data_IF_831145780959
#
_entry.id   IF_831145780959
#
_cell.length_a   1.000
_cell.length_b   1.000
_cell.length_c   1.000
_cell.angle_alpha   90.00
_cell.angle_beta   90.00
_cell.angle_gamma   90.00
#
_symmetry.space_group_name_H-M   'P 1'
#
loop_
_entity.id
_entity.type
_entity.pdbx_description
1 polymer ?
#
# COMPACT_ATOMS: atom_id res chain seq x y z
N UNK A 1 -1.20 1.89 40.21
CA UNK A 1 -0.06 1.07 40.80
C UNK A 1 -0.23 0.20 39.37
N UNK A 2 1.12 0.27 38.52
CA UNK A 2 1.25 -0.48 37.29
C UNK A 2 1.71 -2.18 37.49
N UNK A 3 0.65 -2.95 38.03
CA UNK A 3 1.23 -4.28 38.71
C UNK A 3 2.49 -5.30 38.12
N UNK A 4 3.94 -5.06 38.83
CA UNK A 4 5.23 -6.06 38.82
C UNK A 4 4.84 -6.77 37.69
N UNK A 5 4.07 -7.84 37.26
CA UNK A 5 3.99 -8.49 36.49
C UNK A 5 3.82 -7.89 35.15
N UNK A 6 3.26 -7.07 35.15
CA UNK A 6 2.98 -6.01 33.58
C UNK A 6 4.29 -5.55 33.47
N UNK A 7 5.28 -4.76 34.72
CA UNK A 7 6.47 -4.14 34.31
C UNK A 7 7.60 -5.73 33.47
N UNK A 8 7.55 -6.58 34.25
CA UNK A 8 8.58 -7.87 33.65
C UNK A 8 7.66 -8.09 32.44
N UNK A 9 6.46 -8.55 31.93
CA UNK A 9 6.18 -8.64 30.92
C UNK A 9 6.79 -7.53 29.43
N UNK A 10 6.16 -6.80 29.96
CA UNK A 10 6.72 -5.32 28.80
C UNK A 10 7.79 -5.28 29.11
N UNK A 11 9.08 -5.42 29.75
CA UNK A 11 10.38 -5.67 29.42
C UNK A 11 10.72 -6.53 28.66
N UNK A 12 10.59 -7.74 28.86
CA UNK A 12 10.72 -8.92 28.24
C UNK A 12 10.45 -8.63 26.38
N UNK A 13 9.38 -8.16 26.91
CA UNK A 13 8.43 -7.64 25.30
C UNK A 13 9.85 -7.01 24.24
N UNK A 14 10.13 -5.55 25.14
CA UNK A 14 10.87 -4.38 24.90
C UNK A 14 12.10 -4.95 24.14
N UNK A 15 12.63 -6.12 25.13
CA UNK A 15 14.25 -7.32 24.86
C UNK A 15 13.77 -7.35 23.77
N UNK A 16 12.53 -8.66 23.19
CA UNK A 16 12.72 -9.08 22.14
C UNK A 16 12.30 -8.55 20.84
N UNK A 17 11.92 -7.31 21.02
CA UNK A 17 11.48 -6.34 19.86
C UNK A 17 12.49 -5.40 19.56
N UNK A 18 13.75 -5.09 20.55
CA UNK A 18 15.14 -4.86 20.25
C UNK A 18 15.89 -5.66 19.98
N UNK A 19 15.98 -7.00 19.66
CA UNK A 19 16.80 -8.17 19.67
C UNK A 19 16.47 -8.51 18.27
N UNK A 20 15.52 -8.16 18.02
CA UNK A 20 15.05 -8.40 16.27
C UNK A 20 14.78 -7.48 15.44
N UNK A 21 14.94 -6.14 15.89
CA UNK A 21 14.99 -5.15 15.50
C UNK A 21 16.56 -5.04 14.54
N UNK A 22 16.02 -4.85 13.16
CA UNK A 22 17.29 -4.94 11.82
C UNK A 22 18.03 -3.50 11.85
N UNK A 23 18.92 -3.26 11.21
CA UNK A 23 20.08 -2.27 11.06
C UNK A 23 19.02 -0.15 11.19
N UNK A 24 18.20 -0.43 10.79
CA UNK A 24 17.37 0.78 10.28
C UNK A 24 15.74 0.76 11.04
N UNK A 25 15.60 -0.18 11.98
CA UNK A 25 14.36 -0.17 12.73
C UNK A 25 14.32 1.31 13.57
N UNK A 26 13.90 2.41 13.97
CA UNK A 26 13.59 3.11 14.47
C UNK A 26 13.42 3.40 15.99
N UNK A 27 13.94 3.57 17.20
CA UNK A 27 13.17 3.06 18.83
C UNK A 27 11.77 3.29 18.33
N UNK A 28 10.62 4.64 17.73
CA UNK A 28 9.34 4.30 17.56
C UNK A 28 8.82 3.16 17.05
N UNK A 29 9.35 2.18 16.27
CA UNK A 29 8.98 1.19 15.67
C UNK A 29 8.66 0.27 17.07
N UNK A 30 9.69 -0.18 17.54
CA UNK A 30 10.14 -0.17 18.51
C UNK A 30 8.91 -0.88 19.86
N UNK A 31 8.54 0.73 20.18
CA UNK A 31 7.48 1.60 21.02
C UNK A 31 6.27 0.93 20.42
N UNK A 32 5.93 1.30 19.37
CA UNK A 32 5.00 1.12 18.29
C UNK A 32 4.05 -0.77 18.46
N UNK A 33 5.36 -1.57 18.25
CA UNK A 33 5.29 -3.10 18.35
C UNK A 33 5.06 -3.38 19.66
N UNK A 34 5.62 -2.94 20.71
CA UNK A 34 5.22 -2.92 22.51
C UNK A 34 3.94 -2.43 23.01
N UNK A 35 3.68 -1.40 22.11
CA UNK A 35 2.11 -1.05 22.34
C UNK A 35 0.98 -1.42 21.34
N UNK A 36 1.45 -2.48 20.36
CA UNK A 36 0.48 -3.51 19.51
C UNK A 36 0.36 -4.49 20.51
N UNK A 37 1.09 -5.14 21.11
CA UNK A 37 1.44 -6.22 21.80
C UNK A 37 0.18 -5.57 22.68
N UNK A 38 0.89 -4.41 23.87
CA UNK A 38 -0.76 -3.97 25.05
C UNK A 38 -1.90 -4.16 24.56
N UNK A 39 -1.87 -3.33 23.91
CA UNK A 39 -3.61 -3.40 23.12
C UNK A 39 -3.98 -4.58 22.70
N UNK A 40 -3.32 -5.40 22.27
CA UNK A 40 -4.06 -6.42 21.89
C UNK A 40 -4.59 -7.18 22.99
N UNK A 41 -3.63 -7.28 24.55
CA UNK A 41 -3.39 -8.02 25.56
C UNK A 41 -5.77 -6.87 26.18
N UNK A 42 -5.33 -6.04 25.97
CA UNK A 42 -6.82 -5.02 26.37
C UNK A 42 -7.70 -5.28 25.51
N UNK A 43 -7.92 -5.82 24.50
CA UNK A 43 -8.99 -5.97 23.17
C UNK A 43 -9.01 -3.88 23.02
N UNK A 44 -8.05 -3.64 22.63
CA UNK A 44 -7.68 -2.28 22.24
C UNK A 44 -7.61 -2.23 20.87
N UNK A 45 -7.83 -1.32 19.97
CA UNK A 45 -7.33 -1.76 18.45
C UNK A 45 -6.43 -0.40 18.18
N UNK A 46 -4.72 -0.82 18.31
CA UNK A 46 -4.12 0.30 18.12
C UNK A 46 -4.30 1.49 16.96
N UNK A 47 -5.25 1.53 16.12
CA UNK A 47 -5.38 2.42 15.09
C UNK A 47 -6.67 3.90 16.08
N UNK A 48 -7.16 3.60 17.15
CA UNK A 48 -8.02 3.60 18.06
C UNK A 48 -6.98 5.15 18.71
N UNK A 49 -5.65 4.84 18.80
CA UNK A 49 -4.54 5.97 19.72
C UNK A 49 -4.26 7.15 18.61
N UNK A 50 -4.32 7.80 19.18
CA UNK A 50 -3.78 9.45 18.47
C UNK A 50 -3.28 9.46 17.28
N UNK A 51 -1.97 8.90 18.16
CA UNK A 51 -0.68 8.84 17.36
C UNK A 51 -0.65 8.29 16.39
N UNK A 52 -1.18 7.17 16.31
CA UNK A 52 -1.41 5.82 15.08
C UNK A 52 -2.27 6.19 14.31
N UNK A 53 -3.73 6.72 14.89
CA UNK A 53 -4.69 7.17 13.91
C UNK A 53 -4.22 7.50 12.58
N UNK A 54 -3.28 8.50 12.47
CA UNK A 54 -3.20 9.60 11.22
C UNK A 54 -1.91 8.28 10.49
N UNK A 55 -1.63 7.47 10.61
CA UNK A 55 -0.72 6.75 10.16
C UNK A 55 -1.09 5.66 9.07
N UNK A 56 0.04 5.24 7.75
CA UNK A 56 -0.24 4.39 6.92
C UNK A 56 0.27 2.59 7.75
N UNK A 57 -0.39 1.85 8.39
CA UNK A 57 -0.09 0.82 8.33
C UNK A 57 0.50 -0.21 7.09
N UNK A 58 2.03 -0.51 7.42
CA UNK A 58 2.73 -1.36 6.32
C UNK A 58 2.57 -3.14 6.25
N UNK A 59 1.54 -3.21 5.97
CA UNK A 59 1.37 -4.87 5.96
C UNK A 59 1.55 -5.55 4.65
N UNK A 60 1.72 -7.23 5.03
CA UNK A 60 2.40 -7.80 4.19
C UNK A 60 2.50 -7.88 2.41
N UNK A 61 1.20 -7.09 2.27
CA UNK A 61 0.48 -6.97 0.45
C UNK A 61 1.29 -5.70 0.40
N UNK A 62 1.40 -4.73 1.25
CA UNK A 62 1.82 -3.30 1.03
C UNK A 62 3.52 -3.79 0.51
N UNK A 63 4.00 -4.41 1.97
CA UNK A 63 5.48 -4.19 1.68
C UNK A 63 5.50 -5.18 -0.11
N UNK A 64 5.44 -6.01 -0.09
CA UNK A 64 5.25 -7.02 -1.29
C UNK A 64 4.67 -6.47 -2.52
N UNK A 65 4.01 -5.49 -2.59
CA UNK A 65 3.70 -4.69 -3.74
C UNK A 65 4.83 -2.96 -3.85
N UNK A 66 5.42 -3.00 -2.61
CA UNK A 66 6.70 -1.72 -2.65
C UNK A 66 8.18 -2.41 -3.32
N UNK A 67 8.52 -3.71 -2.62
CA UNK A 67 9.53 -4.70 -3.48
C UNK A 67 9.27 -5.14 -4.24
N UNK A 68 7.98 -5.50 -5.30
CA UNK A 68 7.66 -5.45 -6.64
C UNK A 68 8.07 -4.34 -7.45
N UNK A 69 7.86 -3.24 -6.94
CA UNK A 69 7.90 -2.17 -7.88
C UNK A 69 9.15 -1.28 -7.69
N UNK A 70 10.01 -1.40 -6.58
CA UNK A 70 11.54 -1.69 -6.41
C UNK A 70 12.46 -2.27 -7.02
N UNK A 71 12.00 -3.85 -7.42
CA UNK A 71 12.84 -4.84 -7.72
C UNK A 71 13.07 -4.57 -9.21
N UNK A 72 11.95 -4.79 -10.19
CA UNK A 72 11.60 -4.52 -11.53
C UNK A 72 12.86 -3.88 -12.08
N UNK A 73 14.04 -2.65 -11.60
CA UNK A 73 15.51 -2.61 -12.30
C UNK A 73 16.29 -3.44 -12.01
N UNK A 74 15.87 -4.84 -11.54
CA UNK A 74 16.88 -5.56 -10.83
C UNK A 74 17.00 -7.11 -11.55
N UNK A 75 16.22 -7.16 -12.85
CA UNK A 75 15.73 -7.74 -13.91
C UNK A 75 15.82 -6.96 -15.20
N UNK A 76 16.93 -6.97 -15.82
CA UNK A 76 17.34 -6.51 -16.86
C UNK A 76 17.18 -8.02 -18.32
N UNK A 77 16.33 -8.01 -18.76
CA UNK A 77 15.90 -9.02 -20.00
C UNK A 77 17.45 -9.83 -19.91
N UNK A 78 17.86 -10.83 -19.34
CA UNK A 78 18.70 -11.47 -20.58
C UNK A 78 18.29 -12.02 -21.33
N UNK A 79 18.08 -11.62 -22.65
CA UNK A 79 18.39 -12.18 -23.47
C UNK A 79 18.85 -10.74 -24.65
N UNK A 80 20.37 -10.27 -25.10
CA UNK A 80 20.44 -10.01 -25.60
C UNK A 80 22.04 -10.02 -25.49
N UNK A 81 23.32 -10.75 -26.08
CA UNK A 81 24.48 -10.74 -25.76
C UNK A 81 25.45 -9.30 -25.32
N UNK A 82 26.11 -9.41 -24.85
CA UNK A 82 27.41 -8.46 -24.35
C UNK A 82 27.11 -7.09 -24.41
N UNK A 83 26.67 -7.37 -22.96
CA UNK A 83 27.24 -5.51 -22.24
C UNK A 83 26.01 -6.28 -21.01
N UNK A 84 26.39 -6.59 -19.69
CA UNK A 84 25.86 -6.75 -18.42
C UNK A 84 25.74 -4.92 -18.21
N UNK A 85 24.71 -4.04 -17.83
CA UNK A 85 24.56 -3.14 -16.88
C UNK A 85 24.54 -3.44 -15.60
N UNK A 86 25.09 -2.81 -14.82
CA UNK A 86 25.58 -3.68 -13.38
C UNK A 86 24.25 -3.54 -12.42
N UNK A 87 24.19 -4.46 -12.02
CA UNK A 87 23.37 -4.77 -10.81
C UNK A 87 23.41 -3.53 -10.21
N UNK A 88 22.35 -3.54 -9.44
CA UNK A 88 21.72 -2.79 -8.11
C UNK A 88 22.96 -2.29 -7.43
N UNK A 89 23.66 -0.94 -7.27
CA UNK A 89 24.64 -1.18 -6.46
C UNK A 89 24.15 -0.52 -4.74
N UNK A 90 24.54 -1.51 -3.75
CA UNK A 90 24.46 -1.67 -2.13
C UNK A 90 23.85 -0.12 -1.75
N UNK A 91 23.65 0.60 -2.26
CA UNK A 91 23.76 2.07 -1.47
C UNK A 91 21.84 2.29 -1.73
N UNK A 92 21.36 2.38 -3.03
CA UNK A 92 20.28 2.09 -3.73
C UNK A 92 19.09 1.57 -3.26
N UNK A 93 19.50 0.46 -2.17
CA UNK A 93 18.81 -0.31 -1.28
C UNK A 93 18.17 0.59 -0.02
N UNK A 94 18.67 0.99 0.48
CA UNK A 94 18.70 1.96 1.91
C UNK A 94 17.42 2.32 2.11
N UNK A 95 17.06 3.42 1.15
CA UNK A 95 15.37 4.33 1.05
C UNK A 95 14.67 2.73 1.28
N UNK A 96 14.22 1.34 0.43
CA UNK A 96 12.98 0.34 0.61
C UNK A 96 13.75 0.53 1.97
N UNK A 97 14.82 -0.21 2.50
CA UNK A 97 15.31 -0.78 4.12
C UNK A 97 15.00 -0.16 5.05
N UNK A 98 15.06 1.14 5.07
CA UNK A 98 14.58 2.06 5.56
C UNK A 98 13.08 2.50 6.16
N UNK A 99 12.24 2.24 4.69
CA UNK A 99 10.72 2.67 4.78
C UNK A 99 10.31 0.68 4.86
N UNK A 100 10.69 -0.35 4.78
CA UNK A 100 10.12 -1.75 5.39
C UNK A 100 10.92 -1.69 6.72
N UNK A 101 11.56 -1.21 7.27
CA UNK A 101 11.89 -1.26 8.44
C UNK A 101 10.94 -0.67 9.62
N UNK A 102 9.92 0.12 9.14
CA UNK A 102 8.60 0.47 9.68
C UNK A 102 7.50 0.12 9.29
N UNK A 103 6.74 -0.37 10.72
CA UNK A 103 5.20 -0.64 10.25
C UNK A 103 4.32 0.04 10.50
N UNK A 104 4.81 1.66 10.80
CA UNK A 104 3.81 2.96 10.67
C UNK A 104 4.32 3.74 10.48
N UNK A 105 4.07 4.19 9.09
CA UNK A 105 4.68 5.32 8.28
C UNK A 105 3.69 6.57 8.66
N UNK A 106 4.25 8.21 8.85
CA UNK A 106 3.36 9.33 8.44
C UNK A 106 3.02 9.00 6.91
N UNK A 107 1.58 9.70 6.29
CA UNK A 107 1.49 10.30 5.00
C UNK A 107 2.59 11.02 4.06
N UNK A 108 2.93 11.93 4.68
CA UNK A 108 4.41 12.69 4.32
C UNK A 108 5.78 11.72 3.80
N UNK A 109 5.76 10.83 4.79
CA UNK A 109 7.24 9.64 4.43
C UNK A 109 6.95 8.83 2.88
N UNK A 110 5.38 8.44 3.13
CA UNK A 110 4.96 7.76 1.86
C UNK A 110 4.85 8.45 1.12
N UNK A 111 4.09 9.67 1.14
CA UNK A 111 4.27 10.51 -0.25
C UNK A 111 5.47 10.08 -0.91
N UNK A 112 6.85 11.02 0.06
CA UNK A 112 7.97 11.56 -0.67
C UNK A 112 8.32 9.34 -1.21
N UNK A 113 8.03 8.46 -0.74
CA UNK A 113 8.93 6.81 -1.00
C UNK A 113 7.88 6.77 -2.35
N UNK A 114 6.05 6.91 -2.63
CA UNK A 114 5.61 6.71 -3.49
C UNK A 114 6.55 7.43 -4.81
N UNK A 115 6.35 8.74 -4.74
CA UNK A 115 7.48 9.63 -5.40
C UNK A 115 8.81 9.08 -6.13
N UNK A 116 9.84 8.19 -5.33
CA UNK A 116 10.81 7.38 -5.46
C UNK A 116 10.56 6.33 -6.48
N UNK A 117 9.24 5.18 -6.15
CA UNK A 117 8.88 4.56 -6.56
C UNK A 117 9.01 4.89 -7.76
N UNK A 118 7.57 5.93 -8.29
CA UNK A 118 7.15 6.40 -9.41
C UNK A 118 8.31 6.96 -10.26
N UNK A 119 9.46 7.56 -9.56
CA UNK A 119 10.93 7.70 -10.81
C UNK A 119 11.14 6.61 -11.15
N UNK A 120 11.14 5.57 -10.46
CA UNK A 120 11.84 4.31 -10.87
C UNK A 120 11.28 3.50 -11.74
N UNK A 121 9.81 3.46 -11.36
CA UNK A 121 9.09 3.02 -12.53
C UNK A 121 8.93 3.85 -13.96
N UNK A 122 8.63 4.75 -14.13
CA UNK A 122 9.10 5.73 -15.24
C UNK A 122 10.61 5.51 -15.82
N UNK A 123 11.35 5.17 -15.25
CA UNK A 123 12.62 5.43 -15.70
C UNK A 123 12.92 3.70 -16.75
N UNK A 124 11.92 2.95 -16.42
CA UNK A 124 11.97 1.53 -17.43
C UNK A 124 11.67 1.63 -18.95
N UNK A 125 12.17 1.05 -19.84
CA UNK A 125 11.89 1.05 -21.35
C UNK A 125 10.64 0.89 -21.65
N UNK A 126 9.45 0.29 -20.90
CA UNK A 126 8.28 0.51 -21.23
C UNK A 126 7.74 1.00 -19.98
N UNK A 127 7.31 2.15 -19.47
CA UNK A 127 6.79 2.84 -18.79
C UNK A 127 5.49 2.29 -18.34
N UNK A 128 5.47 1.72 -16.96
CA UNK A 128 3.89 0.28 -17.52
C UNK A 128 3.25 1.31 -15.59
N UNK A 129 3.71 2.26 -15.81
CA UNK A 129 2.61 3.45 -14.61
C UNK A 129 1.15 2.39 -13.59
N UNK A 130 0.90 1.55 -13.79
CA UNK A 130 0.33 0.32 -13.83
C UNK A 130 0.37 -0.39 -12.31
N UNK A 131 2.08 0.06 -11.72
CA UNK A 131 1.65 -0.51 -10.37
C UNK A 131 1.98 0.75 -9.41
N UNK A 132 2.11 1.56 -9.83
CA UNK A 132 1.59 3.14 -8.85
C UNK A 132 0.79 2.88 -8.60
N UNK A 133 0.10 2.93 -9.94
CA UNK A 133 -1.99 2.98 -10.16
C UNK A 133 -2.64 1.69 -9.23
N UNK A 134 -1.75 0.64 -9.02
CA UNK A 134 -2.04 -0.58 -8.45
C UNK A 134 -2.01 -0.33 -6.88
N UNK A 135 -0.61 0.18 -6.63
CA UNK A 135 -0.40 0.08 -5.48
C UNK A 135 -1.20 1.32 -4.01
N UNK A 136 -1.77 2.20 -5.06
CA UNK A 136 -2.11 3.51 -4.53
C UNK A 136 -4.06 3.42 -4.48
N UNK A 137 -4.53 2.77 -5.73
CA UNK A 137 -5.43 1.98 -5.52
C UNK A 137 -6.56 3.24 -6.71
N UNK A 138 -5.90 3.81 -7.04
CA UNK A 138 -6.32 4.83 -8.06
C UNK A 138 -7.40 4.73 -8.70
N UNK A 139 -8.15 5.46 -8.45
CA UNK A 139 -9.79 5.81 -8.88
C UNK A 139 -10.26 6.33 -9.92
N UNK A 140 -9.43 7.41 -10.44
CA UNK A 140 -9.69 8.16 -11.30
C UNK A 140 -10.57 9.48 -11.14
N UNK A 141 -11.02 9.52 -9.96
CA UNK A 141 -12.24 10.38 -9.35
C UNK A 141 -11.17 11.84 -8.79
N UNK A 142 -9.79 11.43 -8.42
CA UNK A 142 -8.98 12.50 -8.39
C UNK A 142 -7.70 12.78 -9.43
N UNK A 143 -8.47 12.40 -10.80
CA UNK A 143 -7.47 12.25 -11.88
C UNK A 143 -5.94 11.55 -11.68
N UNK A 144 -4.83 12.14 -12.07
CA UNK A 144 -3.50 12.14 -12.05
C UNK A 144 -2.90 12.36 -10.27
N UNK A 145 -3.25 12.81 -9.85
CA UNK A 145 -3.15 13.66 -8.51
C UNK A 145 -2.48 12.07 -7.27
N UNK A 146 -1.42 11.62 -7.68
CA UNK A 146 -1.04 10.46 -6.40
C UNK A 146 -0.99 11.23 -5.86
N UNK A 147 -0.75 12.18 -4.94
CA UNK A 147 -0.45 12.77 -3.90
C UNK A 147 -1.79 12.61 -2.79
N UNK A 148 -3.13 12.66 -2.98
CA UNK A 148 -3.91 12.81 -2.78
C UNK A 148 -4.77 10.83 -2.57
N UNK A 149 -3.91 9.87 -3.24
CA UNK A 149 -3.92 8.39 -3.05
C UNK A 149 -3.56 7.96 -2.48
N UNK A 150 -1.65 8.69 -1.69
CA UNK A 150 -1.37 7.91 -0.64
C UNK A 150 -2.76 8.11 0.89
N UNK A 151 -3.45 8.85 0.82
CA UNK A 151 -4.23 8.85 1.92
C UNK A 151 -5.06 7.08 2.13
N UNK A 152 -5.30 7.05 0.85
CA UNK A 152 -5.98 5.52 0.78
C UNK A 152 -5.28 4.17 1.29
N UNK A 153 -4.18 4.36 1.48
CA UNK A 153 -3.29 3.58 2.39
C UNK A 153 -3.62 3.74 3.92
N UNK A 154 -4.20 4.74 4.20
CA UNK A 154 -4.80 4.12 5.86
C UNK A 154 -6.17 3.92 6.13
N UNK A 155 -6.79 3.86 4.92
CA UNK A 155 -8.13 2.50 5.19
C UNK A 155 -8.34 1.81 5.99
N UNK A 156 -9.28 1.25 7.36
CA UNK A 156 -9.07 -0.11 8.06
C UNK A 156 -9.59 -0.81 7.51
N UNK A 157 -9.40 -2.19 7.47
CA UNK A 157 -9.72 -3.66 6.74
C UNK A 157 -11.31 -3.42 7.03
N UNK A 158 -11.81 -3.03 7.70
CA UNK A 158 -13.74 -2.90 8.21
C UNK A 158 -14.47 -1.68 7.60
N UNK A 159 -13.68 -0.70 6.86
CA UNK A 159 -13.74 0.63 6.05
C UNK A 159 -14.24 -0.16 4.57
N UNK A 160 -15.76 0.71 4.06
CA UNK A 160 -16.24 0.36 2.62
C UNK A 160 -14.86 0.81 1.80
N UNK A 161 -14.35 2.23 2.46
CA UNK A 161 -13.50 2.71 1.50
C UNK A 161 -12.07 1.82 1.27
N UNK A 162 -11.92 0.62 2.41
CA UNK A 162 -10.66 0.11 2.04
C UNK A 162 -11.22 -1.03 1.17
N UNK A 163 -12.72 -1.66 1.04
CA UNK A 163 -12.76 -2.66 0.28
C UNK A 163 -13.18 -2.04 -1.14
N UNK A 164 -13.40 -0.65 -1.35
CA UNK A 164 -13.51 -0.23 -2.47
C UNK A 164 -11.45 0.05 -3.25
N UNK A 165 -10.76 0.46 -2.00
CA UNK A 165 -9.53 0.26 -2.74
C UNK A 165 -9.02 -0.77 -3.31
N UNK A 166 -9.49 -2.06 -2.54
CA UNK A 166 -8.88 -3.25 -2.64
C UNK A 166 -9.67 -3.42 -3.88
N UNK A 167 -11.10 -4.03 -4.08
CA UNK A 167 -11.46 -3.77 -6.01
C UNK A 167 -10.90 -3.61 -6.82
N UNK A 168 -10.44 -1.80 -6.79
CA UNK A 168 -9.10 -0.95 -7.64
C UNK A 168 -7.69 -1.71 -8.02
N UNK A 169 -7.26 -2.32 -6.59
CA UNK A 169 -6.27 -2.89 -6.65
C UNK A 169 -6.36 -3.71 -7.70
N UNK A 170 -7.24 -4.63 -7.65
CA UNK A 170 -7.42 -5.78 -8.49
C UNK A 170 -7.72 -6.03 -9.53
N UNK A 171 -8.49 -4.83 -9.76
CA UNK A 171 -8.55 -4.73 -11.29
C UNK A 171 -7.86 -4.34 -12.06
N UNK A 172 -6.77 -3.46 -11.33
CA UNK A 172 -5.28 -3.41 -12.36
C UNK A 172 -4.37 -4.86 -12.01
N UNK A 173 -4.33 -5.48 -10.62
CA UNK A 173 -3.42 -6.70 -10.80
C UNK A 173 -3.75 -7.85 -11.95
N UNK A 174 -5.17 -7.52 -11.98
CA UNK A 174 -5.72 -8.62 -13.33
C UNK A 174 -5.56 -8.41 -14.66
N UNK A 175 -5.16 -7.01 -14.44
CA UNK A 175 -4.92 -6.39 -16.18
C UNK A 175 -5.98 -5.37 -17.09
N UNK A 176 -7.43 -6.19 -16.20
CA UNK A 176 -8.64 -5.05 -16.41
C UNK A 176 -8.44 -3.44 -16.98
N UNK A 177 -7.99 -3.10 -15.82
CA UNK A 177 -7.51 -1.81 -16.17
C UNK A 177 -6.10 -1.21 -16.24
N UNK A 178 -5.55 -0.31 -17.32
CA UNK A 178 -4.02 -0.01 -17.40
C UNK A 178 -4.00 1.44 -16.66
N UNK A 179 -4.92 2.18 -16.67
CA UNK A 179 -5.16 3.46 -16.67
C UNK A 179 -5.77 3.73 -15.26
N UNK A 180 -5.77 5.49 -14.86
CA UNK A 180 -6.89 5.70 -14.14
C UNK A 180 -8.50 6.09 -14.82
N UNK A 181 -8.24 6.50 -15.74
CA UNK A 181 -9.49 6.42 -17.02
C UNK A 181 -10.03 5.63 -17.10
N UNK A 182 -9.21 4.68 -17.24
CA UNK A 182 -10.29 3.18 -17.15
C UNK A 182 -11.24 2.74 -16.25
N UNK A 183 -10.88 3.11 -14.84
CA UNK A 183 -11.30 2.89 -13.61
C UNK A 183 -12.51 4.24 -13.60
N UNK A 184 -11.98 5.09 -13.55
CA UNK A 184 -13.10 6.18 -13.62
C UNK A 184 -14.39 5.83 -14.38
N UNK A 185 -14.41 5.44 -15.56
CA UNK A 185 -15.08 4.81 -16.34
C UNK A 185 -16.12 3.47 -15.77
N UNK A 186 -15.56 2.28 -15.49
CA UNK A 186 -15.95 1.47 -14.63
C UNK A 186 -16.89 2.03 -13.80
N UNK A 187 -16.69 2.65 -12.93
CA UNK A 187 -16.82 3.44 -11.49
C UNK A 187 -18.23 4.42 -12.55
N UNK A 188 -18.29 4.78 -13.10
CA UNK A 188 -19.00 5.88 -13.54
C UNK A 188 -20.83 5.22 -13.91
N UNK A 189 -19.73 3.93 -15.13
CA UNK A 189 -21.21 3.19 -15.66
C UNK A 189 -21.49 1.94 -14.41
N UNK A 190 -20.58 2.14 -13.40
CA UNK A 190 -21.10 1.05 -12.10
C UNK A 190 -22.54 2.05 -11.31
N UNK A 191 -22.33 2.98 -11.47
CA UNK A 191 -22.92 3.95 -10.50
C UNK A 191 -23.87 4.54 -11.33
N UNK A 192 -24.30 4.58 -12.77
CA UNK A 192 -25.34 4.77 -13.73
C UNK A 192 -25.23 6.51 -14.15
N UNK A 193 -23.81 6.76 -13.98
CA UNK A 193 -23.72 8.40 -14.45
C UNK A 193 -23.38 8.09 -16.22
N UNK A 194 -23.07 6.94 -16.11
CA UNK A 194 -22.70 7.40 -18.01
C UNK A 194 -23.16 6.09 -18.48
N UNK A 195 -23.55 5.43 -19.94
CA UNK A 195 -23.60 4.20 -20.24
C UNK A 195 -22.32 3.71 -20.87
N UNK A 196 -22.88 2.44 -21.28
CA UNK A 196 -21.99 1.59 -21.97
C UNK A 196 -21.59 1.88 -23.28
N UNK A 197 -20.06 1.70 -23.53
CA UNK A 197 -19.61 2.23 -24.78
C UNK A 197 -19.11 0.78 -25.60
N UNK A 198 -18.54 -0.11 -24.69
CA UNK A 198 -18.11 -1.43 -25.60
C UNK A 198 -18.59 -2.69 -24.26
N UNK A 199 -18.63 -4.02 -25.03
CA UNK A 199 -19.53 -5.15 -24.18
C UNK A 199 -18.69 -5.63 -22.99
N UNK A 200 -17.36 -4.84 -23.28
CA UNK A 200 -16.19 -5.68 -22.10
C UNK A 200 -16.37 -4.26 -21.32
N UNK A 201 -17.08 -3.18 -21.24
CA UNK A 201 -17.45 -2.48 -20.30
C UNK A 201 -18.53 -2.78 -19.14
N UNK A 202 -19.51 -3.79 -19.56
CA UNK A 202 -20.15 -4.52 -18.63
C UNK A 202 -19.40 -5.80 -18.22
N UNK A 203 -18.70 -6.32 -18.35
CA UNK A 203 -17.65 -7.33 -17.80
C UNK A 203 -16.91 -6.56 -16.89
N UNK A 204 -16.96 -5.28 -17.32
CA UNK A 204 -15.70 -4.97 -16.13
C UNK A 204 -16.72 -4.20 -14.40
N UNK A 205 -17.63 -3.72 -15.28
CA UNK A 205 -18.98 -3.47 -14.44
C UNK A 205 -19.24 -4.36 -13.46
N UNK A 206 -19.43 -5.75 -13.72
CA UNK A 206 -19.52 -6.71 -13.42
C UNK A 206 -18.31 -7.38 -12.32
N UNK A 207 -17.24 -7.55 -12.85
CA UNK A 207 -16.28 -7.29 -12.05
C UNK A 207 -16.05 -6.65 -10.49
N UNK A 208 -16.19 -5.30 -10.91
CA UNK A 208 -16.08 -4.39 -9.58
C UNK A 208 -17.22 -4.66 -8.75
N UNK A 209 -18.03 -5.01 -9.08
CA UNK A 209 -19.44 -4.82 -8.38
C UNK A 209 -19.34 -6.47 -8.15
N UNK A 210 -18.91 -7.39 -8.16
CA UNK A 210 -18.62 -8.89 -7.49
C UNK A 210 -17.62 -8.56 -6.66
N UNK A 211 -16.58 -7.54 -6.93
CA UNK A 211 -15.50 -7.16 -5.29
C UNK A 211 -15.83 -6.62 -4.50
N UNK A 212 -17.19 -5.88 -4.96
CA UNK A 212 -17.61 -4.66 -3.93
C UNK A 212 -18.57 -5.31 -3.00
N UNK A 213 -19.57 -6.54 -3.86
CA UNK A 213 -20.60 -7.07 -3.23
C UNK A 213 -21.41 -6.27 -2.19
N UNK A 214 -21.64 -6.33 -0.79
CA UNK A 214 -22.97 -6.01 -0.16
C UNK A 214 -22.26 -4.09 0.33
N UNK A 215 -21.44 -3.69 -0.13
CA UNK A 215 -20.54 -2.22 0.35
C UNK A 215 -20.96 -1.55 -1.43
N UNK A 216 -21.79 -1.68 -2.14
CA UNK A 216 -21.80 -1.09 -3.46
C UNK A 216 -22.58 0.65 -3.07
N UNK A 217 -23.72 0.87 -2.22
CA UNK A 217 -24.49 1.54 -1.68
C UNK A 217 -23.42 2.51 -0.41
N UNK A 218 -23.02 1.85 -0.06
CA UNK A 218 -21.86 2.85 0.88
C UNK A 218 -20.53 3.59 0.42
N UNK A 219 -20.48 3.18 -0.94
CA UNK A 219 -19.75 3.42 -1.38
C UNK A 219 -19.95 4.98 -2.52
N UNK A 220 -21.43 5.05 -3.05
CA UNK A 220 -22.01 6.01 -3.67
C UNK A 220 -22.01 6.93 -2.66
N UNK A 221 -22.46 7.14 -1.12
CA UNK A 221 -22.88 7.97 -0.89
C UNK A 221 -21.57 9.26 -0.54
#
# INVERSE_FOLDING_TARGET
>A
MINEQLKCGLKIEICDQVRTAKNYCPRIVVLNRVLKTVCDHLNIFLSDLPDVKNTIYIDAELRQMMEDIWNLQSHPNTFTGNNATPAVTNGDNEELEKMLAKDYVKPSDMLRFTGILSKRETKQTIPTMSKIYKLLGVDGYLGNDLKRCVEYLKYSNDDYKTVHVHAIRQMYRDGLCQSPEDVYFVLQTTFGFTPFREPKDEELKLHYTNLVGDKLDQISE
#
